data_IF_661669596497
#
_entry.id   IF_661669596497
#
_cell.length_a   1.000
_cell.length_b   1.000
_cell.length_c   1.000
_cell.angle_alpha   90.00
_cell.angle_beta   90.00
_cell.angle_gamma   90.00
#
_symmetry.space_group_name_H-M   'P 1'
#
loop_
_entity.id
_entity.type
_entity.pdbx_description
1 polymer ?
#
# COMPACT_ATOMS: atom_id res chain seq x y z
N UNK A 1 75.81 -0.38 25.55
CA UNK A 1 76.34 -0.93 23.74
C UNK A 1 75.50 -1.58 23.42
N UNK A 2 74.76 -0.96 21.58
CA UNK A 2 74.29 -1.71 20.77
C UNK A 2 75.57 -1.73 19.83
N UNK A 3 75.10 -3.08 19.17
CA UNK A 3 76.27 -3.04 17.62
C UNK A 3 75.73 -2.68 16.86
N UNK A 4 77.06 -1.97 16.01
CA UNK A 4 77.27 -1.22 14.90
C UNK A 4 76.43 -1.63 13.47
N UNK A 5 76.27 -1.27 12.35
CA UNK A 5 75.60 -1.23 11.32
C UNK A 5 76.62 -1.94 10.07
N UNK A 6 76.07 -2.82 8.92
CA UNK A 6 76.91 -2.80 7.62
C UNK A 6 76.06 -1.37 6.75
N UNK A 7 77.47 -1.35 6.06
CA UNK A 7 77.86 -0.18 5.19
C UNK A 7 76.82 -0.68 4.33
N UNK A 8 76.41 0.85 3.41
CA UNK A 8 75.94 1.10 2.09
C UNK A 8 76.80 0.89 0.88
N UNK A 9 76.00 -0.18 -0.04
CA UNK A 9 76.58 0.45 -1.10
C UNK A 9 75.31 1.18 -2.40
N UNK A 10 76.29 1.97 -2.56
CA UNK A 10 75.26 3.17 -3.27
C UNK A 10 74.96 2.61 -4.92
N UNK A 11 74.65 2.25 -5.54
CA UNK A 11 74.21 2.44 -7.35
C UNK A 11 72.71 2.29 -7.52
N UNK A 12 71.48 2.77 -7.47
CA UNK A 12 70.78 3.02 -8.52
C UNK A 12 69.52 3.89 -8.02
N UNK A 13 69.26 4.68 -8.91
CA UNK A 13 68.26 6.01 -8.52
C UNK A 13 66.66 4.96 -9.15
N UNK A 14 65.51 5.47 -7.94
CA UNK A 14 64.13 5.04 -7.87
C UNK A 14 63.72 4.50 -9.32
N UNK A 15 63.43 3.84 -9.83
CA UNK A 15 62.50 4.04 -11.63
C UNK A 15 61.11 4.35 -11.45
N UNK A 16 60.48 5.27 -12.27
CA UNK A 16 58.98 5.76 -12.10
C UNK A 16 57.96 4.90 -12.33
N UNK A 17 57.15 4.92 -11.51
CA UNK A 17 55.53 3.97 -11.33
C UNK A 17 54.89 3.78 -12.88
N UNK A 18 54.62 2.66 -12.22
CA UNK A 18 53.44 1.67 -13.72
C UNK A 18 52.25 2.19 -14.00
N UNK A 19 52.59 2.23 -15.32
CA UNK A 19 51.20 2.69 -16.23
C UNK A 19 49.87 2.08 -16.02
N UNK A 20 48.69 2.74 -16.10
CA UNK A 20 47.34 1.73 -16.22
C UNK A 20 47.19 0.75 -17.60
N UNK A 21 47.11 -0.06 -17.40
CA UNK A 21 46.78 -1.35 -18.37
C UNK A 21 45.61 -0.72 -19.63
N UNK A 22 45.52 -1.03 -20.48
CA UNK A 22 44.98 -0.95 -21.45
C UNK A 22 43.69 -1.61 -21.91
N UNK A 23 42.74 -0.96 -21.45
CA UNK A 23 41.09 -1.59 -21.95
C UNK A 23 40.99 -1.24 -23.32
N UNK A 24 41.03 -2.00 -23.98
CA UNK A 24 40.06 -2.19 -25.70
C UNK A 24 40.33 -3.14 -26.33
N UNK A 25 39.33 -3.91 -25.61
CA UNK A 25 39.14 -4.97 -26.28
C UNK A 25 37.24 -5.43 -26.40
N UNK A 26 36.56 -4.65 -27.03
CA UNK A 26 35.50 -4.66 -27.82
C UNK A 26 35.57 -4.42 -29.06
N UNK A 27 34.62 -5.19 -29.93
CA UNK A 27 35.14 -4.50 -31.48
C UNK A 27 33.85 -3.35 -31.38
N UNK A 28 34.88 -2.70 -32.14
CA UNK A 28 34.09 -1.97 -33.44
C UNK A 28 33.25 -2.25 -34.14
N UNK A 29 31.44 -1.91 -34.07
CA UNK A 29 30.76 -2.62 -35.07
C UNK A 29 30.99 -1.40 -36.16
N UNK A 30 31.82 -1.53 -37.07
CA UNK A 30 31.56 -1.05 -38.07
C UNK A 30 31.42 -1.39 -39.50
N UNK A 31 29.54 -0.98 -39.10
CA UNK A 31 28.78 -1.09 -40.65
C UNK A 31 28.55 0.21 -41.12
N UNK A 32 29.77 0.58 -41.68
CA UNK A 32 29.07 2.00 -43.02
C UNK A 32 29.60 1.16 -44.26
N UNK A 33 28.02 1.29 -45.48
CA UNK A 33 28.99 0.56 -46.41
C UNK A 33 29.97 1.48 -47.40
N UNK A 34 31.05 1.01 -47.90
CA UNK A 34 32.13 1.49 -48.54
C UNK A 34 31.34 2.20 -49.73
N UNK A 35 31.22 3.24 -49.99
CA UNK A 35 30.93 4.36 -50.70
C UNK A 35 32.17 4.23 -51.56
N UNK A 36 32.33 3.47 -53.10
CA UNK A 36 33.76 3.71 -53.84
C UNK A 36 34.31 5.19 -54.28
N UNK A 37 34.90 6.16 -53.32
CA UNK A 37 35.33 7.26 -53.14
C UNK A 37 36.07 7.52 -54.98
N UNK A 38 35.44 8.09 -56.05
CA UNK A 38 36.13 8.27 -57.38
C UNK A 38 36.88 9.40 -56.75
N UNK A 39 38.29 9.32 -56.82
CA UNK A 39 39.70 10.29 -56.82
C UNK A 39 39.25 11.42 -57.45
N UNK A 40 38.42 12.35 -57.54
CA UNK A 40 38.47 13.95 -57.83
C UNK A 40 39.55 14.00 -57.36
N UNK A 41 40.86 14.55 -57.91
CA UNK A 41 41.79 15.53 -57.76
C UNK A 41 41.77 16.78 -57.10
N UNK A 42 41.56 17.10 -55.85
CA UNK A 42 41.53 18.62 -55.45
C UNK A 42 42.82 18.64 -55.41
N UNK A 43 43.44 19.71 -55.74
CA UNK A 43 44.46 20.25 -56.00
C UNK A 43 44.34 21.21 -54.41
N UNK A 44 45.35 20.99 -53.80
CA UNK A 44 45.51 21.78 -52.32
C UNK A 44 45.88 23.48 -52.93
N UNK A 45 45.09 24.14 -52.30
CA UNK A 45 45.71 25.37 -52.76
C UNK A 45 46.52 26.12 -51.23
N UNK A 46 47.40 26.50 -51.27
CA UNK A 46 47.87 26.32 -50.10
C UNK A 46 47.94 27.67 -49.78
N UNK A 47 46.34 28.05 -49.04
CA UNK A 47 45.41 28.91 -48.22
C UNK A 47 45.62 28.78 -47.04
N UNK A 48 46.67 29.69 -46.07
CA UNK A 48 46.47 29.39 -44.74
C UNK A 48 45.41 29.63 -43.97
N UNK A 49 44.28 28.99 -43.40
CA UNK A 49 43.44 29.29 -42.66
C UNK A 49 43.55 29.93 -41.89
N UNK A 50 42.71 31.21 -41.70
CA UNK A 50 43.24 32.34 -40.61
C UNK A 50 42.20 31.05 -39.61
N UNK A 51 43.07 31.11 -38.13
CA UNK A 51 42.43 30.51 -36.93
C UNK A 51 41.04 30.62 -36.24
N UNK A 52 40.13 31.76 -37.14
CA UNK A 52 38.56 31.82 -37.06
C UNK A 52 37.84 32.03 -37.89
N UNK A 53 38.10 31.20 -39.24
CA UNK A 53 37.61 31.20 -40.48
C UNK A 53 36.84 30.08 -40.42
N UNK A 54 35.47 30.28 -39.64
CA UNK A 54 34.54 28.99 -40.02
C UNK A 54 33.71 29.42 -41.20
N UNK A 55 33.48 27.74 -41.46
CA UNK A 55 32.94 27.68 -43.01
C UNK A 55 32.08 28.14 -42.90
N UNK A 56 31.24 28.31 -43.72
CA UNK A 56 29.88 29.05 -44.34
C UNK A 56 28.73 27.88 -43.76
N UNK A 57 29.11 26.82 -43.83
CA UNK A 57 28.41 25.36 -43.43
C UNK A 57 27.99 26.16 -41.34
N UNK A 58 29.44 26.16 -41.19
CA UNK A 58 29.19 26.36 -39.48
C UNK A 58 28.52 27.70 -39.07
N UNK A 59 28.71 28.68 -40.16
CA UNK A 59 28.10 30.24 -39.95
C UNK A 59 26.15 29.67 -40.10
N UNK A 60 25.52 29.43 -41.12
CA UNK A 60 24.81 28.69 -41.22
C UNK A 60 24.13 28.03 -40.04
N UNK A 61 24.92 26.98 -39.46
CA UNK A 61 24.76 26.62 -38.39
C UNK A 61 24.44 26.72 -36.80
N UNK A 62 25.46 27.93 -36.85
CA UNK A 62 25.52 28.64 -36.27
C UNK A 62 24.22 29.64 -35.68
N UNK A 63 23.34 30.45 -36.51
CA UNK A 63 22.97 30.95 -37.12
C UNK A 63 21.52 30.47 -36.62
N UNK A 64 21.21 29.05 -37.72
CA UNK A 64 20.46 28.46 -37.21
C UNK A 64 20.14 27.88 -35.53
N UNK A 65 20.99 27.43 -34.95
CA UNK A 65 21.12 27.35 -33.59
C UNK A 65 20.83 28.63 -32.80
N UNK A 66 21.55 30.00 -33.15
CA UNK A 66 20.93 31.07 -32.40
C UNK A 66 18.80 31.27 -32.53
N UNK A 67 19.00 31.18 -34.22
CA UNK A 67 17.40 31.33 -34.30
C UNK A 67 16.98 30.23 -33.41
N UNK A 68 16.84 29.08 -33.20
CA UNK A 68 15.64 27.92 -32.25
C UNK A 68 16.16 28.39 -31.04
N UNK A 69 17.19 28.45 -30.61
CA UNK A 69 17.53 29.27 -29.18
C UNK A 69 16.92 30.69 -28.97
N UNK A 70 16.50 32.02 -30.09
CA UNK A 70 14.96 32.73 -29.51
C UNK A 70 14.04 32.70 -29.79
N UNK A 71 13.67 31.41 -30.60
CA UNK A 71 12.81 31.11 -30.66
C UNK A 71 11.67 29.99 -29.47
N UNK A 72 12.95 29.19 -28.92
CA UNK A 72 12.89 29.01 -27.85
C UNK A 72 12.33 29.61 -26.34
N UNK A 73 13.23 30.73 -26.39
CA UNK A 73 13.23 31.77 -25.43
C UNK A 73 11.65 32.49 -25.26
N UNK A 74 11.16 32.76 -26.98
CA UNK A 74 10.06 33.61 -27.56
C UNK A 74 8.65 32.37 -26.13
N UNK A 75 9.11 30.87 -26.71
CA UNK A 75 7.80 30.23 -26.37
C UNK A 75 7.97 29.96 -25.04
N UNK A 76 8.95 30.03 -24.31
CA UNK A 76 9.20 30.10 -22.31
C UNK A 76 8.83 31.21 -22.11
N UNK A 77 8.96 32.22 -23.00
CA UNK A 77 8.19 33.86 -22.14
C UNK A 77 7.32 33.54 -22.56
N UNK A 78 6.24 33.53 -23.82
CA UNK A 78 4.80 33.32 -24.04
C UNK A 78 4.25 31.70 -22.94
N UNK A 79 4.85 30.88 -22.77
CA UNK A 79 4.46 29.79 -21.60
C UNK A 79 4.91 30.06 -20.50
N UNK A 80 5.66 31.32 -20.00
CA UNK A 80 5.60 31.56 -18.45
C UNK A 80 4.66 32.64 -18.22
N UNK A 81 3.91 33.36 -19.57
CA UNK A 81 2.81 34.59 -19.10
C UNK A 81 1.36 33.56 -19.37
N UNK A 82 1.37 32.70 -19.49
CA UNK A 82 0.36 31.82 -19.62
C UNK A 82 -0.20 31.39 -18.30
N UNK A 83 0.96 30.77 -18.08
CA UNK A 83 1.02 30.11 -16.46
C UNK A 83 0.60 31.34 -15.28
N UNK A 84 0.90 32.13 -15.59
CA UNK A 84 0.06 33.55 -15.08
C UNK A 84 -1.31 34.31 -15.02
N UNK A 85 -1.85 33.18 -16.14
CA UNK A 85 -3.42 32.89 -16.43
C UNK A 85 -3.96 33.21 -14.79
N UNK A 86 -5.16 33.59 -14.53
CA UNK A 86 -6.71 32.95 -13.44
C UNK A 86 -6.71 31.57 -13.27
N UNK A 87 -6.93 31.44 -12.20
CA UNK A 87 -7.39 29.97 -11.95
C UNK A 87 -9.06 29.38 -12.51
N UNK A 88 -8.86 28.49 -12.90
CA UNK A 88 -10.37 27.68 -13.61
C UNK A 88 -11.16 27.15 -12.63
N UNK A 89 -12.32 26.88 -12.72
CA UNK A 89 -12.85 26.67 -11.78
C UNK A 89 -12.44 24.80 -11.71
N UNK A 90 -12.69 24.46 -13.32
CA UNK A 90 -11.87 22.91 -12.77
C UNK A 90 -10.59 22.67 -12.56
N UNK A 91 -9.67 23.72 -12.81
CA UNK A 91 -8.36 23.70 -12.38
C UNK A 91 -8.16 23.79 -10.57
N UNK A 92 -8.79 24.49 -10.52
CA UNK A 92 -9.51 24.69 -8.88
C UNK A 92 -9.76 23.39 -8.15
N UNK A 93 -10.87 22.67 -8.37
CA UNK A 93 -11.58 21.36 -8.38
C UNK A 93 -10.46 20.13 -8.18
N UNK A 94 -9.99 20.23 -9.39
CA UNK A 94 -8.85 19.55 -9.52
C UNK A 94 -7.49 19.24 -8.90
N UNK A 95 -6.99 20.56 -7.90
CA UNK A 95 -6.28 20.66 -6.99
C UNK A 95 -6.79 20.89 -5.76
N UNK A 96 -7.65 20.30 -5.66
CA UNK A 96 -8.62 20.56 -3.98
C UNK A 96 -8.42 21.56 -3.41
N UNK A 97 -8.31 23.13 -3.95
CA UNK A 97 -7.67 24.15 -3.24
C UNK A 97 -9.13 25.35 -3.47
N UNK A 98 -9.15 25.79 -2.05
CA UNK A 98 -10.67 26.88 -2.13
C UNK A 98 -10.06 28.27 -3.15
N UNK A 99 -10.85 28.88 -3.72
CA UNK A 99 -10.58 30.24 -4.32
C UNK A 99 -10.33 31.02 -3.93
N UNK A 100 -9.82 30.93 -1.88
CA UNK A 100 -9.79 31.77 -0.79
C UNK A 100 -8.34 31.36 -0.89
N UNK A 101 -7.78 30.23 -1.04
CA UNK A 101 -6.48 30.03 -0.70
C UNK A 101 -5.20 30.22 -1.83
N UNK A 102 -5.93 30.29 -2.67
CA UNK A 102 -5.17 30.64 -4.33
C UNK A 102 -4.58 31.53 -4.27
N UNK A 103 -2.73 31.66 -4.94
CA UNK A 103 -2.51 32.96 -4.56
C UNK A 103 -2.60 33.59 -5.60
N UNK A 104 -3.20 35.22 -5.23
CA UNK A 104 -3.73 36.03 -6.18
C UNK A 104 -2.94 36.42 -7.65
N UNK A 105 -1.78 36.39 -6.97
CA UNK A 105 -0.56 37.74 -7.50
C UNK A 105 -0.36 36.05 -8.90
N UNK A 106 -0.40 37.09 -9.84
CA UNK A 106 0.26 36.45 -11.63
C UNK A 106 1.62 35.66 -10.66
N UNK A 107 2.64 36.19 -10.10
CA UNK A 107 3.91 35.16 -9.81
C UNK A 107 3.63 33.93 -9.02
N UNK A 108 2.30 34.38 -7.93
CA UNK A 108 2.13 33.40 -6.95
C UNK A 108 1.57 32.08 -7.75
N UNK A 109 0.70 32.56 -8.92
CA UNK A 109 -0.04 31.82 -9.63
C UNK A 109 1.28 31.13 -10.65
N UNK A 110 2.04 31.42 -11.45
CA UNK A 110 3.06 30.63 -12.58
C UNK A 110 4.02 30.15 -11.65
N UNK A 111 4.36 30.35 -10.06
CA UNK A 111 5.30 29.68 -9.10
C UNK A 111 4.30 28.38 -9.06
N UNK A 112 2.90 27.92 -8.41
CA UNK A 112 2.07 27.38 -8.20
C UNK A 112 1.79 26.62 -9.31
N UNK A 113 1.54 26.40 -10.86
CA UNK A 113 2.07 26.17 -11.48
C UNK A 113 2.86 25.08 -12.05
N UNK A 114 4.10 25.97 -12.12
CA UNK A 114 5.78 25.85 -12.10
C UNK A 114 5.72 24.43 -10.84
N UNK A 115 5.71 24.04 -9.89
CA UNK A 115 5.71 23.22 -8.71
C UNK A 115 4.75 22.54 -8.96
N UNK A 116 3.72 22.47 -9.59
CA UNK A 116 3.11 21.50 -10.25
C UNK A 116 3.58 20.65 -11.33
N UNK A 117 4.52 20.39 -12.01
CA UNK A 117 5.10 19.81 -12.95
C UNK A 117 6.03 18.80 -11.93
N UNK A 118 6.03 19.10 -10.56
CA UNK A 118 6.86 17.95 -9.69
C UNK A 118 5.71 17.15 -8.82
N UNK A 119 4.34 17.74 -8.52
CA UNK A 119 3.30 17.18 -8.15
C UNK A 119 3.05 15.70 -7.83
N UNK A 120 3.21 15.22 -9.36
CA UNK A 120 3.80 13.48 -9.90
C UNK A 120 4.83 12.89 -8.47
N UNK A 121 5.91 13.38 -7.72
CA UNK A 121 6.55 13.29 -6.85
C UNK A 121 6.40 13.71 -5.68
N UNK A 122 5.68 14.11 -5.36
CA UNK A 122 4.91 14.58 -3.76
C UNK A 122 3.27 13.91 -3.55
N UNK A 123 2.65 13.86 -4.24
CA UNK A 123 1.37 13.44 -4.46
C UNK A 123 1.16 12.17 -4.47
N UNK A 124 0.02 11.48 -4.39
CA UNK A 124 -0.03 10.39 -4.45
C UNK A 124 -0.65 10.55 -5.88
N UNK A 125 -0.74 8.78 -6.88
CA UNK A 125 -1.05 8.97 -8.49
C UNK A 125 -2.60 8.86 -8.52
N UNK A 126 -3.56 8.75 -7.66
CA UNK A 126 -4.46 8.81 -7.30
C UNK A 126 -5.38 9.75 -6.49
N UNK A 127 -6.70 10.36 -7.01
CA UNK A 127 -7.35 11.33 -6.11
C UNK A 127 -7.87 10.69 -5.26
N UNK A 128 -8.46 9.98 -5.52
CA UNK A 128 -9.03 8.92 -4.12
C UNK A 128 -8.46 7.53 -4.32
N UNK A 129 -7.78 7.12 -3.05
CA UNK A 129 -6.86 5.93 -2.92
C UNK A 129 -8.06 4.61 -3.13
N UNK A 130 -9.47 4.62 -2.18
CA UNK A 130 -10.31 3.71 -2.49
C UNK A 130 -11.76 3.80 -3.25
N UNK A 131 -12.11 3.29 -3.70
CA UNK A 131 -13.41 3.45 -4.57
C UNK A 131 -14.52 3.94 -3.79
N UNK A 132 -15.55 4.22 -4.11
CA UNK A 132 -16.71 5.20 -3.94
C UNK A 132 -17.61 3.76 -3.28
N UNK A 133 -18.30 3.92 -1.93
CA UNK A 133 -19.28 3.10 -0.99
C UNK A 133 -20.25 2.44 -2.34
N UNK A 134 -20.13 1.30 -2.69
CA UNK A 134 -20.96 0.55 -3.94
C UNK A 134 -22.53 0.03 -2.56
N UNK A 135 -23.57 0.77 -3.78
CA UNK A 135 -24.52 0.75 -2.75
C UNK A 135 -25.27 -0.56 -2.48
N UNK A 136 -24.75 -1.41 -3.93
CA UNK A 136 -25.16 -3.20 -3.26
C UNK A 136 -24.87 -4.75 -2.29
N UNK A 137 -23.42 -3.65 -1.76
CA UNK A 137 -22.91 -4.73 -0.94
C UNK A 137 -22.99 -3.79 0.32
N UNK A 138 -23.23 -4.41 1.39
CA UNK A 138 -23.59 -4.17 2.70
C UNK A 138 -21.88 -3.94 3.34
N UNK A 139 -21.31 -2.55 3.25
CA UNK A 139 -20.41 -2.03 3.29
C UNK A 139 -20.41 -2.03 5.06
N UNK A 140 -18.71 -2.61 5.17
CA UNK A 140 -18.62 -2.13 6.95
C UNK A 140 -18.49 -0.91 6.93
N UNK A 141 -19.23 -0.60 8.76
CA UNK A 141 -19.14 0.71 9.03
C UNK A 141 -18.14 1.83 9.14
N UNK A 142 -17.14 0.97 9.44
CA UNK A 142 -15.38 1.53 9.67
C UNK A 142 -14.60 0.75 8.91
N UNK A 143 -13.03 1.32 8.70
CA UNK A 143 -12.04 1.24 7.73
C UNK A 143 -11.15 1.20 8.93
N UNK A 144 -10.49 -0.14 8.92
CA UNK A 144 -9.07 -0.49 9.90
C UNK A 144 -8.34 -0.06 8.60
N UNK A 145 -7.21 0.39 8.72
CA UNK A 145 -5.78 0.54 7.59
C UNK A 145 -5.31 0.07 8.87
N UNK A 146 -3.56 -0.72 8.19
CA UNK A 146 -3.33 -1.52 8.73
C UNK A 146 -1.89 -2.01 7.89
N UNK A 147 -0.54 -1.04 8.70
CA UNK A 147 1.01 -1.16 7.99
C UNK A 147 1.49 -2.93 8.27
N UNK A 148 2.13 -3.25 7.08
CA UNK A 148 2.65 -4.42 7.13
C UNK A 148 3.85 -4.68 8.13
N UNK A 149 4.78 -3.83 7.66
CA UNK A 149 6.30 -3.59 8.22
C UNK A 149 6.19 -3.22 9.47
N UNK A 150 7.36 -4.44 10.61
CA UNK A 150 7.03 -4.38 11.83
C UNK A 150 5.99 -4.39 12.87
N UNK A 151 4.52 -4.81 11.71
CA UNK A 151 3.53 -4.84 12.72
C UNK A 151 3.11 -5.86 12.06
N UNK A 152 2.54 -6.50 11.61
CA UNK A 152 2.20 -8.09 11.07
C UNK A 152 3.20 -8.65 10.22
N UNK A 153 4.49 -8.44 10.33
CA UNK A 153 5.52 -9.11 9.75
C UNK A 153 7.17 -8.59 10.30
N UNK A 154 8.02 -9.19 9.94
CA UNK A 154 9.16 -8.46 9.82
C UNK A 154 9.85 -9.30 9.22
N UNK A 155 11.04 -8.83 8.00
CA UNK A 155 11.99 -9.09 7.20
C UNK A 155 13.35 -8.81 7.56
N UNK A 156 13.85 -10.07 7.75
CA UNK A 156 15.71 -10.14 8.06
C UNK A 156 16.25 -10.44 6.77
N UNK A 157 17.09 -9.74 6.43
CA UNK A 157 18.10 -10.03 5.55
C UNK A 157 19.23 -10.65 6.06
N UNK A 158 19.71 -12.24 5.42
CA UNK A 158 20.89 -13.13 5.42
C UNK A 158 21.01 -13.18 4.79
N UNK A 159 23.38 -13.35 5.02
CA UNK A 159 23.69 -13.38 3.42
C UNK A 159 23.75 -14.88 3.08
N UNK A 160 23.60 -15.82 3.97
CA UNK A 160 23.22 -17.29 3.42
C UNK A 160 22.14 -17.64 2.86
N UNK A 161 20.62 -16.59 3.18
CA UNK A 161 19.41 -17.52 2.83
C UNK A 161 18.56 -16.18 2.56
N UNK A 162 19.29 -15.01 1.96
CA UNK A 162 18.82 -13.60 1.65
C UNK A 162 17.80 -13.33 2.55
N UNK A 163 16.52 -12.80 1.95
CA UNK A 163 15.43 -12.15 2.53
C UNK A 163 14.41 -13.22 2.94
N UNK A 164 14.24 -12.97 4.69
CA UNK A 164 13.36 -14.12 5.40
C UNK A 164 12.29 -12.81 6.24
N UNK A 165 11.21 -13.32 6.25
CA UNK A 165 9.77 -12.90 6.42
C UNK A 165 9.33 -13.92 7.52
N UNK A 166 9.41 -13.12 8.80
CA UNK A 166 8.34 -13.66 10.02
C UNK A 166 7.00 -13.34 9.85
N UNK A 167 6.31 -14.08 10.28
CA UNK A 167 4.85 -13.76 10.51
C UNK A 167 4.72 -13.59 11.74
N UNK A 168 4.19 -11.99 12.74
CA UNK A 168 3.77 -12.34 13.98
C UNK A 168 2.78 -13.06 14.51
N UNK A 169 3.09 -13.45 15.92
CA UNK A 169 1.87 -14.65 16.19
C UNK A 169 0.58 -13.82 16.66
N UNK A 170 -0.27 -14.75 16.25
CA UNK A 170 -1.88 -13.98 16.08
C UNK A 170 -2.12 -13.21 14.45
N UNK A 171 -1.54 -13.17 13.93
CA UNK A 171 -2.54 -12.14 12.91
C UNK A 171 -3.19 -12.60 11.85
N UNK A 172 -3.41 -14.02 11.81
CA UNK A 172 -4.50 -14.51 10.88
C UNK A 172 -5.21 -14.72 11.39
N UNK A 173 -5.57 -15.14 13.19
CA UNK A 173 -6.60 -14.49 13.99
C UNK A 173 -6.94 -13.13 13.80
N UNK A 174 -5.88 -12.23 14.11
CA UNK A 174 -6.02 -10.96 14.04
C UNK A 174 -7.30 -10.55 12.65
N UNK A 175 -6.63 -11.07 11.67
CA UNK A 175 -7.22 -10.05 10.24
C UNK A 175 -8.41 -10.96 10.28
N UNK A 176 -8.45 -12.08 10.37
CA UNK A 176 -9.89 -12.66 9.97
C UNK A 176 -11.16 -12.59 11.17
N UNK A 177 -10.62 -12.16 12.31
CA UNK A 177 -11.34 -11.39 13.51
C UNK A 177 -11.96 -10.82 12.99
N UNK A 178 -11.08 -9.39 13.04
CA UNK A 178 -11.71 -8.24 12.46
C UNK A 178 -11.98 -7.96 11.42
N UNK A 179 -11.82 -8.92 9.92
CA UNK A 179 -12.77 -8.19 9.23
C UNK A 179 -14.44 -8.40 9.10
N UNK A 180 -14.83 -9.41 10.44
CA UNK A 180 -15.79 -9.11 10.70
C UNK A 180 -16.45 -7.99 10.97
N UNK A 181 -16.06 -6.74 11.42
CA UNK A 181 -16.33 -5.37 12.04
C UNK A 181 -15.90 -4.66 11.32
N UNK A 182 -14.94 -4.38 10.83
CA UNK A 182 -14.10 -3.28 9.78
C UNK A 182 -13.97 -3.92 8.23
N UNK A 183 -14.02 -2.80 7.60
CA UNK A 183 -13.38 -2.99 6.34
C UNK A 183 -11.49 -2.72 6.48
N UNK A 184 -11.27 -4.03 6.21
CA UNK A 184 -9.68 -4.03 6.37
C UNK A 184 -8.78 -3.69 5.22
N UNK A 185 -8.14 -2.32 5.16
CA UNK A 185 -7.32 -1.98 4.41
C UNK A 185 -6.04 -1.87 4.27
N UNK A 186 -5.05 -3.04 4.11
CA UNK A 186 -3.80 -2.86 3.86
C UNK A 186 -3.03 -1.49 3.55
N UNK A 187 -2.51 -0.60 3.87
CA UNK A 187 -1.74 0.56 4.06
C UNK A 187 -0.04 0.50 4.11
N UNK A 188 0.23 -0.25 3.62
CA UNK A 188 1.92 -0.45 3.60
C UNK A 188 2.85 0.87 2.45
N UNK A 189 3.53 1.53 3.47
CA UNK A 189 5.21 1.39 2.44
C UNK A 189 6.08 1.16 1.77
N UNK A 190 5.78 -0.18 1.82
CA UNK A 190 6.49 -1.01 0.83
C UNK A 190 5.94 -1.16 -0.48
N UNK A 191 6.66 -1.09 -1.49
CA UNK A 191 6.29 -1.53 -2.38
C UNK A 191 5.52 -2.54 -3.05
N UNK A 192 5.13 -2.46 -4.18
CA UNK A 192 3.33 -3.35 -4.42
C UNK A 192 4.77 -5.12 -4.74
N UNK A 193 5.68 -5.08 -5.25
CA UNK A 193 6.68 -6.15 -6.19
C UNK A 193 7.07 -6.93 -4.34
N UNK A 194 7.20 -6.25 -3.51
CA UNK A 194 7.80 -6.89 -2.27
C UNK A 194 6.48 -7.46 -1.48
N UNK A 195 5.49 -6.42 -1.10
CA UNK A 195 4.51 -7.01 -0.36
C UNK A 195 3.62 -7.51 -0.67
N UNK A 196 3.09 -7.59 -2.37
CA UNK A 196 2.03 -8.81 -2.86
C UNK A 196 2.16 -9.87 -2.28
N UNK A 197 3.25 -10.20 -2.58
CA UNK A 197 3.58 -12.04 -2.04
C UNK A 197 3.74 -12.47 -0.59
N UNK A 198 4.15 -11.22 -0.08
CA UNK A 198 3.78 -11.34 1.81
C UNK A 198 1.69 -11.52 1.92
N UNK A 199 1.31 -10.54 1.55
CA UNK A 199 -0.13 -10.39 1.57
C UNK A 199 -0.81 -11.98 1.34
N UNK A 200 -0.66 -12.12 -0.34
CA UNK A 200 -1.48 -13.68 -1.25
C UNK A 200 -0.85 -14.45 -0.17
N UNK A 201 0.03 -14.85 1.15
CA UNK A 201 0.38 -16.04 1.94
C UNK A 201 -0.38 -15.56 2.91
N UNK A 202 -0.71 -14.09 3.46
CA UNK A 202 -1.34 -13.75 4.82
C UNK A 202 -2.91 -14.15 4.43
N UNK A 203 -3.56 -13.96 3.29
CA UNK A 203 -4.77 -13.87 2.99
C UNK A 203 -4.97 -14.33 1.39
N UNK A 204 -4.71 -16.02 1.30
CA UNK A 204 -4.68 -16.76 0.53
C UNK A 204 -5.85 -16.20 -0.73
N UNK A 205 -6.87 -16.49 -0.18
CA UNK A 205 -8.61 -16.48 -0.83
C UNK A 205 -9.07 -15.20 -0.94
N UNK A 206 -8.75 -13.80 -0.21
CA UNK A 206 -9.21 -12.50 -0.26
C UNK A 206 -10.21 -12.59 0.44
N UNK A 207 -10.26 -12.85 1.30
CA UNK A 207 -11.64 -13.29 2.21
C UNK A 207 -11.61 -11.57 3.29
N UNK A 208 -10.64 -11.73 4.30
CA UNK A 208 -10.41 -10.56 5.06
C UNK A 208 -9.82 -9.95 4.57
N UNK A 209 -9.20 -9.44 3.95
CA UNK A 209 -8.41 -7.81 3.16
C UNK A 209 -9.06 -7.48 2.14
N UNK A 210 -10.40 -6.23 2.20
CA UNK A 210 -10.71 -5.68 1.16
C UNK A 210 -10.04 -5.01 0.24
N UNK A 211 -8.84 -4.18 0.43
CA UNK A 211 -8.16 -3.04 -0.70
C UNK A 211 -6.56 -3.43 0.24
N UNK A 212 -5.77 -2.92 -1.13
CA UNK A 212 -4.51 -3.08 -0.75
C UNK A 212 -3.97 -1.79 -1.24
N UNK A 213 -3.08 -1.09 -0.46
CA UNK A 213 -2.22 0.37 -0.73
C UNK A 213 -1.00 0.30 -0.65
N UNK A 214 -0.13 0.31 -1.73
CA UNK A 214 1.41 0.13 -1.54
C UNK A 214 2.20 1.87 -1.46
N UNK A 215 3.60 1.70 -1.68
CA UNK A 215 3.99 2.78 -1.16
C UNK A 215 3.39 3.67 -2.64
N UNK A 216 3.26 3.63 -3.57
CA UNK A 216 2.70 3.97 -4.39
C UNK A 216 1.07 4.86 -4.58
N UNK A 217 0.61 4.40 -3.17
CA UNK A 217 -0.15 5.85 -2.81
C UNK A 217 0.37 6.53 -1.10
N UNK A 218 1.59 6.76 -0.84
CA UNK A 218 1.95 7.23 0.10
C UNK A 218 2.57 8.95 -0.57
N UNK A 219 1.74 10.05 0.32
CA UNK A 219 2.83 11.23 -0.22
C UNK A 219 4.43 11.05 0.52
N UNK A 220 5.17 12.00 -0.16
CA UNK A 220 6.49 12.32 0.22
C UNK A 220 6.59 13.38 1.37
N UNK A 221 6.83 13.50 2.46
CA UNK A 221 7.23 15.05 3.00
C UNK A 221 8.42 14.91 3.70
N UNK A 222 9.16 15.92 3.02
CA UNK A 222 10.23 16.06 3.62
C UNK A 222 11.18 14.83 2.99
N UNK A 223 11.09 14.15 1.82
CA UNK A 223 11.30 12.51 1.80
C UNK A 223 11.22 11.51 2.41
N UNK A 224 10.18 11.48 3.44
CA UNK A 224 10.20 10.43 4.07
C UNK A 224 8.31 10.33 3.62
N UNK A 225 8.47 8.73 3.92
CA UNK A 225 6.86 8.25 3.13
C UNK A 225 5.67 8.62 4.07
N UNK A 226 4.88 9.19 4.18
CA UNK A 226 3.69 9.14 4.86
C UNK A 226 2.50 8.85 4.41
N UNK A 227 1.38 8.20 5.04
CA UNK A 227 0.33 8.01 4.98
C UNK A 227 -1.21 9.35 5.19
N UNK A 228 -0.98 9.95 3.81
CA UNK A 228 -2.04 10.82 4.22
C UNK A 228 -3.90 10.59 3.90
N UNK A 229 -4.55 10.15 5.15
CA UNK A 229 -6.01 9.53 4.98
C UNK A 229 -6.84 10.62 4.45
N UNK A 230 -6.77 11.66 3.84
CA UNK A 230 -7.74 12.59 3.09
C UNK A 230 -7.50 12.12 1.99
N UNK A 231 -7.02 11.27 1.23
CA UNK A 231 -7.20 10.62 -0.08
C UNK A 231 -7.73 9.42 0.03
N UNK A 232 -8.11 8.87 1.20
CA UNK A 232 -9.08 7.64 1.04
C UNK A 232 -10.16 7.25 0.35
N UNK A 233 -11.07 8.60 0.33
CA UNK A 233 -12.20 8.60 0.28
C UNK A 233 -13.07 7.58 1.82
N UNK A 234 -13.12 8.18 2.70
CA UNK A 234 -14.01 7.25 3.76
C UNK A 234 -14.05 8.80 4.85
N UNK A 235 -14.74 8.21 5.45
CA UNK A 235 -15.35 9.16 6.60
C UNK A 235 -13.92 9.32 7.83
N UNK A 236 -13.14 10.07 7.98
CA UNK A 236 -12.03 9.87 9.21
C UNK A 236 -12.33 9.66 10.40
N UNK A 237 -14.03 10.05 10.61
CA UNK A 237 -14.50 9.82 12.06
C UNK A 237 -14.54 8.20 12.23
N UNK A 238 -14.75 7.40 10.93
CA UNK A 238 -14.83 6.11 11.05
C UNK A 238 -13.50 5.27 10.12
N UNK A 239 -12.58 5.77 10.45
CA UNK A 239 -11.01 5.49 9.97
C UNK A 239 -10.16 4.98 11.21
N UNK A 240 -9.52 4.14 11.41
CA UNK A 240 -8.85 3.59 12.25
C UNK A 240 -7.63 3.33 11.20
N UNK A 241 -5.78 3.81 11.85
CA UNK A 241 -4.69 3.56 11.43
C UNK A 241 -3.75 2.64 12.19
N UNK A 242 -3.36 1.81 11.83
CA UNK A 242 -2.52 1.43 13.02
C UNK A 242 -0.95 0.88 12.23
N UNK A 243 -0.17 1.75 13.08
CA UNK A 243 1.30 1.87 12.09
C UNK A 243 2.11 1.59 13.39
N UNK A 244 3.42 1.27 13.23
CA UNK A 244 4.95 1.04 14.25
C UNK A 244 5.54 2.26 13.78
N UNK A 245 5.35 3.08 12.68
CA UNK A 245 6.15 4.15 12.99
C UNK A 245 5.43 5.13 12.81
N UNK A 246 5.72 6.30 13.44
CA UNK A 246 4.79 7.53 13.86
C UNK A 246 5.45 8.70 12.70
N UNK A 247 6.32 8.47 11.76
CA UNK A 247 6.83 9.69 11.25
C UNK A 247 5.59 9.32 9.62
N UNK A 248 4.64 7.73 9.77
CA UNK A 248 4.01 7.43 8.50
C UNK A 248 2.29 8.33 8.85
N UNK A 249 2.14 8.57 10.43
CA UNK A 249 1.20 9.06 10.45
C UNK A 249 1.29 10.60 10.64
N UNK A 250 2.09 11.17 10.42
CA UNK A 250 1.69 12.74 10.77
C UNK A 250 0.50 13.73 10.19
N UNK A 251 0.25 13.34 9.18
CA UNK A 251 -0.88 14.12 8.41
C UNK A 251 -2.09 14.17 9.51
N UNK A 252 -1.96 13.05 9.99
CA UNK A 252 -3.70 12.28 10.62
C UNK A 252 -3.41 11.64 12.12
N UNK A 253 -2.60 12.31 12.84
CA UNK A 253 -2.37 11.75 14.10
C UNK A 253 -3.39 10.86 15.02
N UNK A 254 -4.48 12.02 14.75
CA UNK A 254 -5.93 11.77 15.83
C UNK A 254 -6.16 10.90 15.42
N UNK A 255 -6.49 10.10 14.08
CA UNK A 255 -6.99 8.64 14.12
C UNK A 255 -5.97 7.20 13.72
N UNK A 256 -4.70 7.80 13.88
CA UNK A 256 -3.59 6.91 14.13
C UNK A 256 -3.42 6.13 15.79
N UNK A 257 -3.00 5.03 15.68
CA UNK A 257 -2.52 4.02 17.06
C UNK A 257 -0.77 3.43 16.51
N UNK A 258 -0.68 4.07 17.26
CA UNK A 258 1.25 3.61 17.00
C UNK A 258 1.52 2.43 17.87
N UNK A 259 1.79 1.04 17.31
CA UNK A 259 2.29 0.29 18.26
C UNK A 259 3.69 -0.07 18.61
N UNK A 260 3.76 -0.90 19.17
CA UNK A 260 5.52 -1.70 19.51
C UNK A 260 6.17 -1.93 18.06
N UNK A 261 6.84 -1.80 17.12
CA UNK A 261 7.80 -2.48 16.18
C UNK A 261 8.27 -4.28 16.81
N UNK A 262 7.38 -4.82 15.92
CA UNK A 262 8.03 -6.19 16.24
C UNK A 262 9.16 -7.17 15.66
N UNK A 263 10.18 -6.70 16.51
CA UNK A 263 11.00 -7.42 16.33
C UNK A 263 11.71 -9.12 15.84
N UNK A 264 10.42 -9.61 15.54
CA UNK A 264 10.33 -11.12 15.77
C UNK A 264 10.51 -11.96 16.49
N UNK A 265 9.95 -11.91 17.82
CA UNK A 265 10.05 -12.46 18.97
C UNK A 265 8.39 -13.57 18.69
N UNK A 266 8.26 -14.79 19.46
CA UNK A 266 7.05 -15.60 18.86
C UNK A 266 6.31 -15.56 19.68
N UNK A 267 7.05 -14.95 21.77
CA UNK A 267 6.07 -14.92 22.30
C UNK A 267 5.65 -13.79 22.57
N UNK A 268 5.63 -12.49 21.53
CA UNK A 268 4.93 -11.21 21.43
C UNK A 268 3.13 -11.96 21.71
N UNK A 269 2.51 -10.83 22.45
CA UNK A 269 1.19 -10.33 22.34
C UNK A 269 0.71 -9.05 21.83
N UNK A 270 1.51 -8.30 21.73
CA UNK A 270 0.87 -7.30 21.53
C UNK A 270 -0.18 -7.19 20.20
N UNK A 271 0.04 -7.41 19.49
CA UNK A 271 -1.04 -7.41 18.27
C UNK A 271 -2.97 -8.30 18.61
N UNK A 272 -2.81 -8.89 19.64
CA UNK A 272 -3.54 -10.26 20.04
C UNK A 272 -4.49 -9.06 21.05
N UNK A 273 -3.77 -8.60 21.74
CA UNK A 273 -3.90 -7.60 22.81
C UNK A 273 -4.53 -6.34 22.68
N UNK A 274 -4.61 -6.05 21.42
CA UNK A 274 -5.33 -4.87 20.75
C UNK A 274 -6.91 -5.12 20.03
N UNK A 275 -7.07 -6.76 19.79
CA UNK A 275 -8.31 -7.41 19.78
C UNK A 275 -9.20 -6.54 20.60
N UNK A 276 -9.42 -6.97 21.94
CA UNK A 276 -10.58 -6.44 22.80
C UNK A 276 -11.35 -5.04 22.78
N UNK A 277 -9.85 -3.95 22.28
CA UNK A 277 -9.81 -2.78 22.06
C UNK A 277 -10.86 -2.35 20.90
N UNK A 278 -10.50 -2.99 19.79
CA UNK A 278 -10.95 -2.82 18.62
C UNK A 278 -12.49 -3.61 18.14
N UNK A 279 -12.51 -4.51 18.82
CA UNK A 279 -13.88 -5.04 18.62
C UNK A 279 -15.01 -4.53 19.77
N UNK A 280 -14.66 -3.58 20.37
CA UNK A 280 -15.75 -3.43 21.41
C UNK A 280 -15.71 -1.36 20.58
N UNK A 281 -14.87 -1.43 19.90
CA UNK A 281 -15.12 0.11 18.47
C UNK A 281 -16.06 -0.37 17.76
N UNK A 282 -15.86 -1.85 17.07
CA UNK A 282 -16.73 -2.36 16.30
C UNK A 282 -18.10 -2.66 16.87
N UNK A 283 -18.82 -3.13 18.04
CA UNK A 283 -19.66 -3.69 18.88
C UNK A 283 -20.37 -2.73 19.07
N UNK A 284 -19.68 -1.35 19.51
CA UNK A 284 -20.75 -0.09 20.35
C UNK A 284 -20.99 0.60 19.34
N UNK A 285 -19.88 1.18 18.04
CA UNK A 285 -20.70 1.65 16.48
C UNK A 285 -20.06 3.20 17.49
N UNK A 286 -19.50 4.15 17.84
CA UNK A 286 -19.56 5.14 18.37
C UNK A 286 -19.37 6.33 17.08
N UNK A 287 -20.41 7.09 17.13
CA UNK A 287 -20.43 8.17 15.30
C UNK A 287 -18.63 9.06 15.31
N UNK A 288 -17.76 8.89 16.55
CA UNK A 288 -16.63 9.30 16.15
C UNK A 288 -15.92 8.51 17.04
N UNK A 289 -14.68 7.79 16.45
CA UNK A 289 -13.18 6.90 17.00
C UNK A 289 -12.36 7.77 17.27
N UNK A 290 -12.27 9.48 16.82
CA UNK A 290 -11.09 10.00 17.35
C UNK A 290 -10.40 10.92 19.16
N UNK A 291 -11.91 10.94 19.73
CA UNK A 291 -12.13 11.18 20.77
C UNK A 291 -11.45 9.91 21.93
N UNK A 292 -11.98 8.57 21.15
CA UNK A 292 -11.65 7.80 21.96
C UNK A 292 -10.46 7.65 21.76
N UNK A 293 -10.04 7.19 20.59
CA UNK A 293 -8.36 7.28 20.38
C UNK A 293 -7.67 8.54 21.22
N UNK A 294 -7.90 9.41 21.50
CA UNK A 294 -7.13 10.64 22.08
C UNK A 294 -7.49 9.87 23.82
N UNK A 295 -7.90 9.65 24.19
CA UNK A 295 -8.41 9.71 25.37
C UNK A 295 -7.17 8.27 26.44
N UNK A 296 -6.90 7.23 24.92
CA UNK A 296 -5.67 6.27 25.60
C UNK A 296 -4.34 7.12 24.74
N UNK A 297 -3.95 8.68 24.29
CA UNK A 297 -2.31 8.36 23.54
C UNK A 297 -1.83 8.68 24.44
N UNK A 298 -0.38 8.10 24.20
CA UNK A 298 0.44 8.07 25.45
C UNK A 298 0.32 6.74 26.30
N UNK A 299 -0.91 5.70 26.78
CA UNK A 299 -0.86 4.78 26.71
C UNK A 299 -0.66 3.86 26.30
N UNK A 300 -0.68 2.09 27.16
CA UNK A 300 -0.64 1.10 26.45
C UNK A 300 -2.14 0.55 26.53
N UNK A 301 -2.77 0.92 25.55
CA UNK A 301 -4.50 0.53 24.91
C UNK A 301 -4.51 -0.48 25.19
N UNK A 302 -3.74 -1.91 25.39
CA UNK A 302 -4.04 -3.18 25.46
C UNK A 302 -4.14 -2.94 26.87
N UNK A 303 -3.69 -2.30 27.72
CA UNK A 303 -3.53 -2.87 29.25
C UNK A 303 -4.47 -1.84 30.01
N UNK A 304 -4.42 -0.86 29.53
CA UNK A 304 -5.19 0.16 30.05
C UNK A 304 -7.12 0.01 30.16
N UNK A 305 -7.45 -0.50 28.21
CA UNK A 305 -9.04 -1.25 28.16
C UNK A 305 -8.78 -2.86 28.76
N UNK A 306 -7.91 -3.27 29.30
CA UNK A 306 -8.49 -4.75 30.14
C UNK A 306 -9.05 -4.71 31.30
N UNK A 307 -8.34 -3.17 32.14
CA UNK A 307 -8.58 -3.00 33.73
C UNK A 307 -9.84 -2.07 33.35
N UNK A 308 -10.45 -1.39 32.27
CA UNK A 308 -11.34 -0.37 32.13
C UNK A 308 -12.35 -1.91 31.96
N UNK A 309 -12.30 -3.17 31.10
CA UNK A 309 -13.02 -4.07 31.19
C UNK A 309 -13.58 -4.81 32.03
N UNK A 310 -12.43 -4.66 32.73
CA UNK A 310 -12.40 -5.55 34.12
C UNK A 310 -13.38 -5.02 35.35
N UNK A 311 -12.80 -3.65 35.52
CA UNK A 311 -14.24 -2.18 36.13
C UNK A 311 -15.39 -2.46 35.75
N UNK A 312 -15.54 -2.71 34.53
CA UNK A 312 -16.79 -2.32 34.11
C UNK A 312 -17.51 -3.99 34.45
N UNK A 313 -17.17 -5.00 34.15
CA UNK A 313 -17.30 -6.13 34.50
C UNK A 313 -17.97 -6.76 36.05
N UNK A 314 -16.81 -6.07 36.78
CA UNK A 314 -17.02 -6.14 37.90
C UNK A 314 -18.52 -4.74 38.25
N UNK A 315 -18.35 -3.61 37.92
CA UNK A 315 -20.11 -2.45 38.60
C UNK A 315 -21.07 -3.73 37.79
N UNK A 316 -20.97 -4.08 36.68
CA UNK A 316 -22.29 -5.26 36.06
C UNK A 316 -22.26 -6.41 37.21
N UNK A 317 -21.64 -6.99 37.43
CA UNK A 317 -21.33 -8.00 38.61
C UNK A 317 -22.30 -7.39 39.86
N UNK A 318 -21.89 -5.95 40.45
CA UNK A 318 -22.14 -5.40 41.89
C UNK A 318 -24.03 -5.14 41.84
N UNK A 319 -24.57 -4.78 40.45
CA UNK A 319 -25.52 -3.91 40.14
C UNK A 319 -26.44 -5.13 40.03
N UNK A 320 -25.79 -6.84 39.79
CA UNK A 320 -26.36 -7.67 39.55
C UNK A 320 -27.06 -8.52 41.08
N UNK A 321 -25.91 -8.25 41.79
CA UNK A 321 -26.15 -8.56 42.74
C UNK A 321 -27.58 -7.79 44.22
N UNK A 322 -26.99 -6.48 43.82
CA UNK A 322 -27.95 -5.31 44.50
C UNK A 322 -29.62 -6.01 43.93
N UNK A 323 -29.49 -5.97 42.76
CA UNK A 323 -30.59 -6.05 42.00
C UNK A 323 -31.75 -7.93 42.31
N UNK A 324 -30.59 -8.35 42.86
CA UNK A 324 -30.96 -9.86 43.26
C UNK A 324 -31.16 -9.65 44.53
N UNK A 325 -31.08 -8.98 45.40
CA UNK A 325 -31.48 -8.65 46.78
C UNK A 325 -32.69 -8.19 46.79
N UNK A 326 -32.31 -6.95 45.46
CA UNK A 326 -33.54 -6.45 45.73
C UNK A 326 -35.15 -6.62 44.83
N UNK A 327 -34.95 -7.83 44.30
CA UNK A 327 -36.17 -8.82 43.95
C UNK A 327 -36.49 -9.78 44.80
N UNK A 328 -35.15 -9.95 45.84
CA UNK A 328 -35.62 -11.17 47.04
C UNK A 328 -37.03 -10.45 47.96
N UNK A 329 -36.70 -9.20 48.09
CA UNK A 329 -37.02 -8.39 49.06
C UNK A 329 -39.05 -8.40 48.86
N UNK A 330 -39.20 -7.65 47.64
CA UNK A 330 -40.33 -7.94 46.81
C UNK A 330 -41.27 -9.14 46.34
N UNK A 331 -40.33 -10.67 46.48
CA UNK A 331 -40.95 -10.94 45.99
C UNK A 331 -41.00 -12.49 47.05
N UNK A 332 -42.09 -12.88 47.41
CA UNK A 332 -42.66 -13.74 47.92
C UNK A 332 -42.83 -14.59 47.42
N UNK A 333 -42.14 -15.43 46.55
CA UNK A 333 -42.77 -16.11 45.27
C UNK A 333 -43.18 -17.61 46.31
N UNK A 334 -44.37 -17.88 45.50
CA UNK A 334 -45.06 -18.88 45.62
C UNK A 334 -44.57 -20.37 45.26
N UNK A 335 -43.29 -20.49 45.17
CA UNK A 335 -42.56 -21.54 44.89
C UNK A 335 -42.15 -22.57 46.08
N UNK A 336 -42.32 -21.83 46.99
CA UNK A 336 -41.50 -22.38 48.45
C UNK A 336 -43.00 -23.06 48.78
N UNK A 337 -44.22 -22.89 48.21
CA UNK A 337 -45.48 -23.87 48.98
C UNK A 337 -45.52 -24.89 48.35
N UNK A 338 -44.78 -25.32 47.62
CA UNK A 338 -45.56 -26.42 46.29
C UNK A 338 -44.13 -26.80 46.59
N UNK A 339 -43.16 -27.90 47.09
CA UNK A 339 -42.78 -28.83 47.44
C UNK A 339 -41.57 -29.59 46.61
N UNK A 340 -41.21 -28.69 45.62
CA UNK A 340 -39.85 -29.25 44.80
C UNK A 340 -38.73 -28.96 45.25
N UNK A 341 -38.64 -30.24 46.08
CA UNK A 341 -36.38 -29.72 46.37
C UNK A 341 -36.15 -30.78 45.26
N UNK A 342 -35.81 -29.86 44.21
CA UNK A 342 -35.23 -29.59 43.27
C UNK A 342 -33.73 -28.67 43.58
N UNK A 343 -32.50 -28.84 43.47
CA UNK A 343 -31.59 -27.88 43.26
C UNK A 343 -31.94 -26.65 43.63
N UNK A 344 -31.47 -25.74 44.44
CA UNK A 344 -31.36 -24.63 44.26
C UNK A 344 -30.01 -23.76 42.68
N UNK A 345 -30.74 -23.31 41.86
CA UNK A 345 -30.20 -23.08 40.96
C UNK A 345 -29.41 -22.00 41.21
N UNK A 346 -28.18 -21.83 41.47
CA UNK A 346 -27.59 -20.74 41.07
C UNK A 346 -27.67 -20.47 39.81
N UNK A 347 -28.84 -19.33 39.12
CA UNK A 347 -28.36 -18.96 38.16
C UNK A 347 -27.36 -17.99 37.57
N UNK A 348 -26.48 -18.74 36.55
CA UNK A 348 -25.23 -17.80 36.48
C UNK A 348 -25.11 -16.74 36.10
N UNK A 349 -24.17 -15.59 36.45
CA UNK A 349 -23.70 -14.14 36.06
C UNK A 349 -24.54 -14.24 35.13
N UNK A 350 -25.10 -13.46 34.46
CA UNK A 350 -25.89 -13.18 33.31
C UNK A 350 -24.62 -12.15 32.20
N UNK A 351 -24.14 -12.82 31.49
CA UNK A 351 -22.89 -12.06 30.55
C UNK A 351 -23.24 -10.68 29.92
N UNK A 352 -22.33 -9.99 30.16
CA UNK A 352 -22.24 -8.40 29.67
C UNK A 352 -23.03 -8.23 28.03
N UNK A 353 -23.32 -7.52 27.93
CA UNK A 353 -23.63 -6.92 26.74
C UNK A 353 -22.20 -7.01 25.55
N UNK A 354 -21.48 -6.68 25.72
CA UNK A 354 -20.09 -6.41 25.26
C UNK A 354 -19.60 -8.39 25.05
N UNK A 355 -19.79 -9.55 26.03
CA UNK A 355 -19.36 -10.58 26.01
C UNK A 355 -20.55 -10.89 25.29
N UNK A 356 -21.74 -10.86 24.98
CA UNK A 356 -22.84 -11.91 24.44
C UNK A 356 -22.81 -11.56 23.23
N UNK A 357 -21.96 -10.22 22.50
CA UNK A 357 -21.76 -9.96 21.49
C UNK A 357 -20.22 -10.32 20.90
N UNK A 358 -19.24 -10.45 21.59
CA UNK A 358 -18.29 -11.73 21.60
C UNK A 358 -17.90 -12.79 21.18
N UNK A 359 -19.13 -13.25 21.96
CA UNK A 359 -19.04 -14.71 21.72
C UNK A 359 -20.32 -15.23 19.97
N UNK A 360 -21.07 -14.33 19.76
CA UNK A 360 -21.59 -14.60 18.66
C UNK A 360 -20.60 -14.27 17.87
N UNK A 361 -19.54 -13.48 18.25
CA UNK A 361 -18.42 -13.13 16.85
C UNK A 361 -17.62 -14.32 16.72
N UNK A 362 -17.12 -14.81 17.96
CA UNK A 362 -16.29 -15.92 17.84
C UNK A 362 -16.92 -17.22 17.17
N UNK A 363 -18.58 -17.48 17.61
CA UNK A 363 -19.04 -18.65 16.68
C UNK A 363 -19.09 -18.48 15.35
N UNK A 364 -19.84 -17.24 14.75
CA UNK A 364 -19.47 -16.35 13.22
C UNK A 364 -17.40 -17.03 13.09
N UNK A 365 -16.90 -16.49 13.36
CA UNK A 365 -15.67 -16.36 13.18
C UNK A 365 -14.91 -18.06 13.05
N UNK A 366 -15.85 -18.89 13.87
CA UNK A 366 -15.58 -20.30 14.24
C UNK A 366 -15.84 -21.30 13.00
N UNK A 367 -16.87 -21.14 12.83
CA UNK A 367 -18.31 -21.06 11.47
C UNK A 367 -17.72 -21.22 10.02
N UNK A 368 -17.02 -19.67 9.76
CA UNK A 368 -16.72 -19.33 8.83
C UNK A 368 -14.83 -19.84 8.06
N UNK A 369 -14.01 -20.32 9.53
CA UNK A 369 -12.91 -20.74 8.75
C UNK A 369 -13.66 -22.26 8.99
N UNK A 370 -14.68 -23.00 9.51
CA UNK A 370 -14.60 -24.65 9.36
C UNK A 370 -15.42 -24.96 7.58
N UNK A 371 -15.99 -23.47 7.71
CA UNK A 371 -16.68 -23.54 6.05
C UNK A 371 -15.52 -23.34 5.26
N UNK A 372 -14.17 -22.84 5.14
CA UNK A 372 -13.23 -22.20 4.41
C UNK A 372 -12.04 -23.52 4.73
N UNK A 373 -12.32 -24.32 5.30
CA UNK A 373 -11.41 -25.75 6.20
C UNK A 373 -12.20 -26.31 4.70
N UNK A 374 -13.63 -26.72 5.17
CA UNK A 374 -14.56 -27.96 4.27
C UNK A 374 -14.47 -27.89 2.73
N UNK A 375 -14.45 -25.99 2.28
CA UNK A 375 -14.44 -25.57 1.12
C UNK A 375 -13.19 -25.75 0.63
N UNK A 376 -11.75 -25.67 0.67
CA UNK A 376 -10.74 -25.67 0.49
C UNK A 376 -10.23 -26.01 -0.98
N UNK A 377 -10.64 -26.93 -1.60
CA UNK A 377 -9.73 -27.51 -2.63
C UNK A 377 -10.65 -27.00 -3.62
N UNK A 378 -12.21 -26.69 -3.44
CA UNK A 378 -13.05 -25.62 -4.46
C UNK A 378 -12.36 -24.50 -4.76
N UNK A 379 -12.09 -23.60 -3.37
CA UNK A 379 -11.17 -22.16 -3.45
C UNK A 379 -9.81 -22.62 -4.28
N UNK A 380 -9.35 -23.46 -4.21
CA UNK A 380 -8.41 -23.27 -5.04
C UNK A 380 -8.54 -23.89 -6.21
N UNK A 381 -9.13 -24.48 -6.98
CA UNK A 381 -9.91 -24.53 -8.56
C UNK A 381 -10.03 -23.65 -8.75
N UNK A 382 -11.15 -22.72 -8.09
CA UNK A 382 -11.95 -21.52 -9.08
C UNK A 382 -10.77 -20.60 -8.81
N UNK A 383 -9.74 -20.14 -7.88
CA UNK A 383 -8.48 -19.39 -8.04
C UNK A 383 -7.46 -20.24 -9.28
N UNK A 384 -7.10 -21.38 -9.63
CA UNK A 384 -6.60 -21.65 -10.61
C UNK A 384 -6.85 -21.94 -11.92
N UNK A 385 -8.43 -21.71 -12.22
CA UNK A 385 -9.31 -21.23 -13.60
C UNK A 385 -9.36 -19.79 -13.45
N UNK A 386 -9.65 -19.05 -12.49
CA UNK A 386 -9.21 -17.26 -12.53
C UNK A 386 -7.83 -16.83 -12.67
N UNK A 387 -6.89 -17.37 -12.57
CA UNK A 387 -5.47 -17.34 -12.96
C UNK A 387 -5.25 -17.75 -14.50
N UNK A 388 -5.43 -18.90 -14.78
CA UNK A 388 -5.60 -19.31 -16.36
C UNK A 388 -6.83 -18.16 -17.00
N UNK A 389 -7.92 -18.09 -16.34
CA UNK A 389 -8.69 -16.90 -17.38
C UNK A 389 -7.48 -15.83 -17.64
N UNK A 390 -7.24 -15.14 -16.42
CA UNK A 390 -6.35 -13.99 -16.48
C UNK A 390 -5.02 -13.88 -17.40
N UNK A 391 -4.50 -15.04 -17.37
CA UNK A 391 -3.70 -15.46 -18.30
C UNK A 391 -3.82 -15.25 -18.93
N UNK A 392 -4.63 -16.49 -20.09
CA UNK A 392 -5.10 -15.80 -21.35
C UNK A 392 -5.88 -14.58 -21.49
N UNK A 393 -6.49 -14.06 -20.68
CA UNK A 393 -6.64 -12.55 -21.13
C UNK A 393 -5.37 -11.55 -21.51
N UNK A 394 -4.50 -11.72 -20.63
CA UNK A 394 -3.04 -11.23 -20.47
C UNK A 394 -2.27 -11.76 -21.73
N UNK A 395 -2.40 -12.74 -21.69
CA UNK A 395 -1.60 -13.21 -23.06
C UNK A 395 -2.19 -12.73 -24.25
N UNK A 396 -3.94 -12.88 -24.25
CA UNK A 396 -4.42 -11.99 -25.73
C UNK A 396 -4.34 -10.10 -25.96
N UNK A 397 -3.72 -9.45 -24.65
CA UNK A 397 -3.72 -8.52 -24.58
C UNK A 397 -2.56 -7.66 -24.70
N UNK A 398 -1.51 -8.53 -24.41
CA UNK A 398 -0.20 -8.08 -24.83
C UNK A 398 0.62 -8.08 -26.15
N UNK A 399 1.36 -7.22 -26.31
CA UNK A 399 2.13 -6.41 -27.58
C UNK A 399 2.41 -7.89 -28.15
N UNK A 400 3.27 -8.72 -27.44
CA UNK A 400 3.26 -9.85 -27.86
C UNK A 400 2.55 -11.18 -28.66
N UNK A 401 1.26 -11.02 -27.92
CA UNK A 401 0.15 -11.62 -28.63
C UNK A 401 -0.47 -11.26 -29.55
N UNK A 402 -0.51 -9.81 -29.68
CA UNK A 402 -1.03 -9.07 -30.78
C UNK A 402 0.32 -9.31 -32.15
N UNK A 403 1.56 -9.76 -31.84
CA UNK A 403 2.21 -9.73 -33.07
C UNK A 403 2.36 -11.10 -33.28
N UNK A 404 1.82 -12.13 -32.45
CA UNK A 404 1.69 -13.64 -32.45
C UNK A 404 0.85 -13.97 -33.52
N UNK A 405 -0.39 -13.25 -32.91
CA UNK A 405 -1.65 -13.48 -33.97
C UNK A 405 -1.44 -13.03 -35.75
N UNK A 406 -0.57 -11.54 -35.68
CA UNK A 406 -0.16 -11.11 -36.84
C UNK A 406 0.57 -12.00 -37.77
N UNK A 407 1.91 -12.59 -37.16
CA UNK A 407 2.42 -13.08 -37.79
C UNK A 407 2.53 -14.62 -38.21
N UNK A 408 1.71 -15.49 -37.49
CA UNK A 408 1.44 -16.95 -37.29
C UNK A 408 -0.38 -16.91 -38.38
N UNK A 409 -0.88 -15.81 -38.16
CA UNK A 409 -2.53 -16.14 -38.83
C UNK A 409 -2.88 -16.85 -37.96
N UNK A 410 -4.45 -16.28 -37.72
CA UNK A 410 -5.89 -16.89 -36.89
C UNK A 410 -5.82 -18.46 -37.47
N UNK A 411 -5.83 -19.37 -36.44
CA UNK A 411 -6.10 -21.27 -36.64
C UNK A 411 -7.74 -20.70 -36.54
N UNK A 412 -8.01 -21.84 -37.26
CA UNK A 412 -9.63 -21.62 -38.21
C UNK A 412 -9.94 -22.33 -36.95
N UNK A 413 -11.26 -21.72 -36.48
CA UNK A 413 -12.53 -22.23 -35.98
C UNK A 413 -13.17 -23.39 -36.29
N UNK A 414 -13.06 -24.34 -35.13
CA UNK A 414 -12.76 -26.08 -35.05
C UNK A 414 -14.64 -25.86 -34.68
N UNK A 415 -15.20 -26.45 -36.26
CA UNK A 415 -16.82 -27.04 -36.06
C UNK A 415 -16.63 -27.36 -35.31
N UNK A 416 -17.37 -27.32 -33.83
CA UNK A 416 -18.23 -28.27 -33.06
C UNK A 416 -19.09 -29.08 -33.94
N UNK A 417 -18.81 -30.90 -34.18
CA UNK A 417 -20.37 -31.28 -34.23
C UNK A 417 -21.32 -30.98 -33.54
N UNK A 418 -22.84 -30.78 -33.94
CA UNK A 418 -23.88 -31.34 -33.41
C UNK A 418 -23.90 -32.17 -32.13
N UNK A 419 -24.65 -31.62 -30.99
CA UNK A 419 -25.03 -32.82 -30.03
C UNK A 419 -26.25 -31.80 -29.78
N UNK A 420 -26.94 -33.15 -29.47
CA UNK A 420 -28.74 -32.88 -29.25
C UNK A 420 -29.07 -32.15 -28.58
N UNK A 421 -30.28 -31.25 -28.16
CA UNK A 421 -31.22 -30.89 -27.59
C UNK A 421 -31.97 -31.77 -26.92
N UNK A 422 -32.12 -32.51 -25.82
CA UNK A 422 -33.40 -33.16 -25.45
C UNK A 422 -34.47 -31.94 -24.92
N UNK A 423 -35.79 -31.74 -25.51
CA UNK A 423 -37.18 -31.53 -25.31
C UNK A 423 -37.53 -31.97 -24.14
N UNK A 424 -37.87 -31.40 -23.07
CA UNK A 424 -38.83 -31.67 -22.25
C UNK A 424 -39.76 -30.93 -21.77
N UNK A 425 -40.61 -30.74 -22.17
CA UNK A 425 -42.09 -30.46 -22.04
C UNK A 425 -42.66 -29.79 -20.93
N UNK A 426 -42.66 -28.23 -20.92
CA UNK A 426 -44.02 -28.13 -20.57
C UNK A 426 -45.29 -28.96 -19.51
N UNK A 427 -45.10 -28.71 -18.22
CA UNK A 427 -46.92 -28.58 -17.66
C UNK A 427 -46.54 -27.92 -16.30
N UNK A 428 -47.56 -26.58 -16.56
CA UNK A 428 -47.88 -26.01 -15.74
C UNK A 428 -49.95 -26.21 -15.60
N UNK A 429 -50.18 -26.78 -15.10
CA UNK A 429 -50.83 -25.59 -13.80
C UNK A 429 -50.06 -25.83 -12.29
#
# INVERSE_FOLDING_TARGET
MPPKPPVKDTSRSPAPPPQPASSSSLPSLDFAPEVEEERERQERTGARSSKNSLSSIERRRRMLARAALGVFLVGVGVETWMMGREWDEEELKAKRMKPEEAPSTRWGRTKARFTSFFDFFTEPIWPELLPGPHPAIPQKPYTLLISIDDLLVTSTWDRQYGWRTAKRPGVDYFLGYLSQFFEVVIFTTQYNYTAQPILDKLDPYQFFISYRLYRDACRSINGQPVKDLTYLNRDLSKVILLDAHPEHVSPNPENAIILSKWTGDPKDRGLVAMIPFLESIGIFKPPDVRPILDAYHGKDIALEYAKKEAEMKSKHIEDWEKNKKGHLANSFTLSSLFGSSGQASTSPIPPTYLEQKRREAQLQYKEEQAYIAANKENFERLIKEDQEAMAREMAGSTFWGAIESMVLGTPPPKKDGTAAVPDSARASP
#
